data_IF_750043343201
#
_entry.id   IF_750043343201
#
_cell.length_a   1.000
_cell.length_b   1.000
_cell.length_c   1.000
_cell.angle_alpha   90.00
_cell.angle_beta   90.00
_cell.angle_gamma   90.00
#
_symmetry.space_group_name_H-M   'P 1'
#
loop_
_entity.id
_entity.type
_entity.pdbx_description
1 polymer ?
#
# COMPACT_ATOMS: atom_id res chain seq x y z
N UNK A 1 -9.42 -10.57 12.45
CA UNK A 1 -8.98 -11.89 12.21
C UNK A 1 -9.67 -12.67 13.25
N UNK A 2 -9.31 -12.92 14.27
CA UNK A 2 -10.27 -13.57 15.58
C UNK A 2 -11.91 -13.40 15.65
N UNK A 3 -12.20 -12.75 15.31
CA UNK A 3 -13.97 -12.12 15.43
C UNK A 3 -14.48 -12.88 14.26
N UNK A 4 -13.64 -13.34 13.45
CA UNK A 4 -14.39 -14.13 11.91
C UNK A 4 -14.12 -15.54 12.45
N UNK A 5 -12.86 -15.89 12.74
CA UNK A 5 -12.42 -17.07 13.07
C UNK A 5 -12.87 -17.86 14.16
N UNK A 6 -13.92 -16.62 14.90
CA UNK A 6 -13.98 -17.59 16.34
C UNK A 6 -15.63 -17.94 16.03
N UNK A 7 -16.26 -18.13 14.41
CA UNK A 7 -17.95 -18.42 14.31
C UNK A 7 -17.99 -19.52 13.76
N UNK A 8 -18.33 -20.36 14.20
CA UNK A 8 -18.69 -21.65 13.05
C UNK A 8 -19.38 -21.59 12.10
N UNK A 9 -20.31 -20.47 12.11
CA UNK A 9 -20.81 -19.99 10.48
C UNK A 9 -19.99 -19.63 9.41
N UNK A 10 -18.46 -19.35 9.57
CA UNK A 10 -17.91 -18.49 9.05
C UNK A 10 -16.71 -19.86 8.30
N UNK A 11 -17.29 -21.03 9.00
CA UNK A 11 -16.09 -22.27 8.29
C UNK A 11 -16.47 -22.66 7.02
N UNK A 12 -15.56 -23.11 5.96
CA UNK A 12 -15.20 -23.26 4.54
C UNK A 12 -15.62 -21.97 3.95
N UNK A 13 -15.56 -20.47 4.36
CA UNK A 13 -15.69 -19.80 3.34
C UNK A 13 -14.36 -19.20 3.23
N UNK A 14 -13.82 -18.14 2.22
CA UNK A 14 -13.04 -17.05 2.08
C UNK A 14 -13.24 -15.54 2.12
N UNK A 15 -12.27 -14.88 2.89
CA UNK A 15 -12.07 -13.70 3.11
C UNK A 15 -11.43 -12.73 2.62
N UNK A 16 -12.01 -11.45 1.72
CA UNK A 16 -10.56 -10.76 1.16
C UNK A 16 -10.97 -9.55 2.46
N UNK A 17 -9.49 -9.27 2.96
CA UNK A 17 -9.58 -8.11 4.28
C UNK A 17 -9.13 -7.05 3.63
N UNK A 18 -10.23 -6.27 2.74
CA UNK A 18 -10.07 -4.99 2.16
C UNK A 18 -10.46 -4.06 1.86
N UNK A 19 -10.19 -3.10 1.66
CA UNK A 19 -11.65 -2.05 1.33
C UNK A 19 -12.84 -2.37 0.89
N UNK A 20 -14.20 -2.33 1.61
CA UNK A 20 -15.10 -2.26 1.13
C UNK A 20 -15.85 -1.83 -0.02
N UNK A 21 -15.16 -0.69 0.05
CA UNK A 21 -15.38 0.22 -1.44
C UNK A 21 -13.90 0.83 -1.96
N UNK A 22 -13.93 0.26 -3.58
CA UNK A 22 -12.76 0.23 -4.19
C UNK A 22 -12.14 1.55 -4.16
N UNK A 23 -13.21 2.37 -4.06
CA UNK A 23 -12.56 4.12 -4.37
C UNK A 23 -11.73 4.40 -3.11
N UNK A 24 -12.02 3.78 -2.02
CA UNK A 24 -11.10 4.03 -0.46
C UNK A 24 -10.23 3.98 -0.69
N UNK A 25 -9.48 2.66 -1.32
CA UNK A 25 -8.07 2.01 -2.07
C UNK A 25 -7.45 3.16 -3.00
N UNK A 26 -6.33 3.54 -2.63
CA UNK A 26 -5.25 4.42 -3.37
C UNK A 26 -4.25 3.77 -4.19
N UNK A 27 -4.29 4.04 -5.54
CA UNK A 27 -2.94 3.31 -6.47
C UNK A 27 -1.72 4.21 -5.63
N UNK A 28 -0.55 3.68 -6.25
CA UNK A 28 0.42 4.19 -6.23
C UNK A 28 0.81 5.58 -6.73
N UNK A 29 0.04 6.17 -8.00
CA UNK A 29 0.01 7.61 -8.25
C UNK A 29 -0.76 8.25 -7.32
N UNK A 30 -1.97 7.75 -6.67
CA UNK A 30 -2.89 8.53 -5.77
C UNK A 30 -2.12 9.15 -4.57
N UNK A 31 -1.15 7.81 -3.81
CA UNK A 31 -0.57 8.10 -2.47
C UNK A 31 0.47 9.28 -2.74
N UNK A 32 1.34 9.21 -4.02
CA UNK A 32 2.04 10.86 -4.01
C UNK A 32 1.20 12.09 -3.62
N UNK A 33 -0.34 11.96 -4.11
CA UNK A 33 -0.94 12.96 -3.99
C UNK A 33 -1.04 12.65 -2.18
N UNK A 34 -1.55 12.18 -1.66
CA UNK A 34 -1.86 12.46 -0.76
C UNK A 34 -0.36 12.23 0.50
N UNK A 35 0.98 12.17 0.00
CA UNK A 35 1.91 12.14 0.74
C UNK A 35 2.11 14.40 0.32
N UNK A 36 1.89 14.78 -0.74
CA UNK A 36 1.71 16.23 -0.86
C UNK A 36 0.95 16.82 0.08
N UNK A 37 -0.17 16.29 0.20
CA UNK A 37 -1.37 16.56 0.70
C UNK A 37 -0.92 16.92 2.45
N UNK A 38 -0.15 16.14 3.01
CA UNK A 38 0.45 15.18 4.16
C UNK A 38 1.41 16.64 4.21
N UNK A 39 2.15 17.48 3.80
CA UNK A 39 2.80 18.23 3.87
C UNK A 39 4.76 17.65 3.35
N UNK A 40 4.68 16.50 2.50
CA UNK A 40 5.82 16.02 2.20
C UNK A 40 6.06 16.87 0.71
N UNK A 41 7.33 17.49 0.71
CA UNK A 41 7.84 17.83 -0.83
C UNK A 41 8.11 16.63 -1.42
N UNK A 42 7.32 16.49 -2.47
CA UNK A 42 7.60 15.63 -3.44
C UNK A 42 7.83 15.81 -4.85
N UNK A 43 8.72 15.51 -5.67
CA UNK A 43 8.16 15.94 -7.21
C UNK A 43 7.93 14.67 -8.03
N UNK A 44 7.20 14.84 -9.00
CA UNK A 44 6.74 13.73 -10.13
C UNK A 44 8.16 13.40 -11.03
N UNK A 45 8.40 12.36 -10.78
CA UNK A 45 9.55 12.17 -12.46
C UNK A 45 9.47 10.75 -13.12
N UNK A 46 10.21 10.94 -14.41
CA UNK A 46 9.56 9.15 -15.13
C UNK A 46 10.23 8.06 -14.27
N UNK A 47 9.27 7.13 -14.14
CA UNK A 47 10.09 5.66 -13.45
C UNK A 47 11.44 5.71 -13.67
N UNK A 48 12.00 5.51 -15.42
CA UNK A 48 13.56 5.50 -15.39
C UNK A 48 14.41 6.66 -14.93
N UNK A 49 14.26 7.81 -14.53
CA UNK A 49 14.74 8.90 -14.29
C UNK A 49 14.85 8.64 -12.43
N UNK A 50 13.71 7.95 -12.16
CA UNK A 50 13.60 7.49 -10.51
C UNK A 50 14.01 6.30 -10.59
N UNK A 51 14.85 5.33 -11.16
CA UNK A 51 15.84 4.30 -10.95
C UNK A 51 16.99 4.81 -11.00
N UNK A 52 17.23 5.31 -12.11
CA UNK A 52 18.58 6.28 -12.02
C UNK A 52 18.74 6.90 -10.47
N UNK A 53 18.31 7.67 -10.41
CA UNK A 53 18.45 8.12 -8.75
C UNK A 53 18.73 7.39 -7.66
N UNK A 54 17.84 6.39 -7.53
CA UNK A 54 18.15 5.03 -6.46
C UNK A 54 19.59 4.63 -6.47
N UNK A 55 20.23 4.67 -8.28
CA UNK A 55 21.40 3.77 -8.10
C UNK A 55 22.47 4.65 -7.80
N UNK A 56 22.29 6.29 -8.28
CA UNK A 56 23.10 6.89 -7.78
C UNK A 56 23.40 7.48 -6.74
N UNK A 57 22.30 6.99 -5.79
CA UNK A 57 22.84 7.10 -4.33
C UNK A 57 22.53 5.50 -3.47
N UNK A 58 24.16 5.27 -3.04
CA UNK A 58 24.56 4.15 -2.60
C UNK A 58 23.64 4.15 -1.06
N UNK A 59 23.72 5.25 -0.13
CA UNK A 59 22.68 5.20 1.06
C UNK A 59 21.25 5.06 0.74
N UNK A 60 20.66 5.31 -0.09
CA UNK A 60 19.26 4.82 -0.36
C UNK A 60 18.92 3.08 0.15
N UNK A 61 17.56 3.83 0.90
CA UNK A 61 16.89 2.75 1.49
C UNK A 61 16.27 1.53 0.66
N UNK A 62 16.39 2.32 -0.84
CA UNK A 62 15.63 1.27 -1.74
C UNK A 62 16.87 0.40 -2.64
N UNK A 63 18.13 0.70 -1.97
CA UNK A 63 19.27 -0.12 -2.95
C UNK A 63 18.80 -1.50 -3.01
N UNK A 64 18.65 -2.07 -1.75
CA UNK A 64 18.51 -3.60 -1.80
C UNK A 64 17.15 -3.63 -2.74
N UNK A 65 16.11 -2.91 -3.20
CA UNK A 65 15.32 -3.83 -4.16
C UNK A 65 15.55 -2.85 -5.59
N UNK A 66 16.93 -2.53 -5.78
CA UNK A 66 17.24 -2.58 -7.29
C UNK A 66 17.05 -3.50 -8.44
N UNK A 67 17.08 -4.74 -7.83
CA UNK A 67 16.86 -5.85 -8.56
C UNK A 67 15.17 -5.90 -9.32
N UNK A 68 14.40 -6.02 -8.33
CA UNK A 68 12.84 -5.80 -8.75
C UNK A 68 12.78 -4.48 -9.62
N UNK A 69 13.47 -3.28 -9.66
CA UNK A 69 13.02 -2.06 -9.75
C UNK A 69 13.26 -1.86 -10.85
N UNK A 70 14.65 -2.45 -11.59
CA UNK A 70 15.47 -2.10 -12.69
C UNK A 70 15.24 -3.18 -13.73
N UNK A 71 15.55 -4.69 -13.37
CA UNK A 71 15.43 -5.62 -14.24
C UNK A 71 14.18 -5.97 -15.17
N UNK A 72 14.10 -6.19 -16.11
CA UNK A 72 13.40 -6.23 -17.56
C UNK A 72 12.66 -7.48 -17.10
N UNK A 73 11.10 -8.06 -16.64
CA UNK A 73 10.90 -9.47 -16.31
C UNK A 73 9.76 -9.96 -17.74
N UNK A 74 8.79 -8.61 -17.86
CA UNK A 74 8.09 -8.70 -18.99
C UNK A 74 7.97 -7.95 -19.94
N UNK A 75 8.25 -8.24 -20.98
CA UNK A 75 8.91 -7.14 -22.08
C UNK A 75 10.03 -6.11 -22.03
N UNK A 76 9.42 -5.10 -21.58
CA UNK A 76 10.91 -4.07 -20.87
C UNK A 76 9.96 -3.28 -19.92
N UNK A 77 8.97 -4.26 -19.37
CA UNK A 77 8.35 -3.92 -17.80
C UNK A 77 9.45 -4.83 -16.86
N UNK A 78 9.95 -3.75 -15.78
CA UNK A 78 10.22 -4.06 -14.39
C UNK A 78 9.23 -5.13 -13.56
N UNK A 79 9.51 -5.53 -12.31
CA UNK A 79 8.95 -6.62 -11.58
C UNK A 79 7.68 -5.31 -10.73
N UNK A 80 7.99 -4.59 -10.34
CA UNK A 80 7.33 -3.12 -10.13
C UNK A 80 6.49 -2.53 -10.53
N UNK A 81 6.36 -2.26 -12.16
CA UNK A 81 5.73 -2.22 -12.89
C UNK A 81 4.83 -2.81 -13.69
N UNK A 82 5.02 -4.41 -13.84
CA UNK A 82 4.36 -5.08 -13.49
C UNK A 82 3.18 -5.96 -13.18
N UNK A 83 3.17 -5.32 -11.64
CA UNK A 83 2.73 -5.10 -10.40
C UNK A 83 1.42 -4.02 -9.93
N UNK A 84 1.45 -3.25 -10.86
CA UNK A 84 0.11 -2.18 -11.13
C UNK A 84 -0.82 -2.03 -11.24
N UNK A 85 -1.18 -3.44 -11.78
CA UNK A 85 -2.36 -3.69 -12.08
C UNK A 85 -3.18 -5.03 -11.01
N UNK A 86 -3.30 -4.14 -9.86
CA UNK A 86 -4.07 -4.89 -8.90
C UNK A 86 -5.35 -5.27 -8.98
N UNK A 87 -5.72 -6.45 -8.76
CA UNK A 87 -7.07 -6.94 -9.38
C UNK A 87 -8.29 -6.63 -8.22
N UNK A 88 -9.48 -5.84 -8.75
CA UNK A 88 -10.68 -5.74 -7.40
C UNK A 88 -11.15 -7.20 -6.31
N UNK A 89 -11.35 -7.50 -5.68
CA UNK A 89 -11.35 -8.49 -5.14
C UNK A 89 -12.82 -8.38 -4.30
N UNK A 90 -13.85 -9.12 -4.33
CA UNK A 90 -15.10 -9.37 -3.43
C UNK A 90 -14.83 -9.22 -2.10
N UNK A 91 -15.62 -8.70 -1.41
CA UNK A 91 -15.53 -8.25 0.27
C UNK A 91 -16.59 -8.97 1.24
N UNK A 92 -17.56 -9.31 0.26
CA UNK A 92 -18.93 -9.56 0.94
C UNK A 92 -19.03 -10.69 1.77
N UNK A 93 -18.02 -10.94 1.68
CA UNK A 93 -17.91 -12.35 2.95
C UNK A 93 -17.35 -11.79 3.97
N UNK A 94 -16.40 -11.14 3.89
CA UNK A 94 -15.77 -10.11 5.28
C UNK A 94 -16.83 -9.27 5.70
N UNK A 95 -17.31 -8.67 5.17
CA UNK A 95 -18.71 -7.14 5.70
C UNK A 95 -19.72 -8.23 6.34
N UNK A 96 -20.57 -9.61 5.86
CA UNK A 96 -21.22 -10.46 6.14
C UNK A 96 -20.58 -10.62 7.58
N UNK A 97 -19.35 -11.11 7.95
CA UNK A 97 -18.65 -11.62 8.88
C UNK A 97 -18.43 -10.83 10.05
N UNK A 98 -18.14 -9.43 9.38
CA UNK A 98 -18.03 -8.58 10.90
C UNK A 98 -19.31 -7.48 10.84
N UNK A 99 -20.54 -7.69 10.61
CA UNK A 99 -21.66 -6.89 10.64
C UNK A 99 -21.89 -6.79 12.12
N UNK A 100 -22.19 -7.61 13.04
CA UNK A 100 -22.24 -6.93 14.39
C UNK A 100 -21.06 -6.70 15.44
N UNK A 101 -19.86 -6.27 14.40
CA UNK A 101 -18.71 -5.29 15.05
C UNK A 101 -18.26 -4.14 14.32
N UNK A 102 -18.98 -2.88 14.09
CA UNK A 102 -18.69 -1.73 13.36
C UNK A 102 -17.85 -1.47 13.52
N UNK A 103 -17.06 -1.43 15.23
CA UNK A 103 -16.26 -0.79 15.28
C UNK A 103 -14.46 -1.66 14.29
N UNK A 104 -14.64 -2.77 13.92
CA UNK A 104 -14.04 -3.73 13.21
C UNK A 104 -14.13 -3.07 11.63
N UNK A 105 -13.88 -1.82 11.18
CA UNK A 105 -13.90 -1.34 9.98
C UNK A 105 -12.37 -1.21 9.62
N UNK A 106 -12.88 -0.78 8.19
CA UNK A 106 -11.36 -0.41 7.29
C UNK A 106 -11.14 1.41 7.48
N UNK A 107 -10.31 1.43 7.54
CA UNK A 107 -9.62 3.39 7.89
C UNK A 107 -8.41 3.30 6.06
N UNK A 108 -9.10 4.43 5.71
CA UNK A 108 -7.99 5.05 4.54
C UNK A 108 -7.22 5.17 4.47
N UNK A 109 -5.85 4.93 3.53
CA UNK A 109 -4.91 5.04 4.34
C UNK A 109 -4.64 6.99 4.40
N UNK A 110 -5.34 7.90 3.64
CA UNK A 110 -5.27 9.34 3.96
C UNK A 110 -5.60 9.74 5.27
N UNK A 111 -6.16 8.82 6.21
CA UNK A 111 -6.41 8.97 7.57
C UNK A 111 -5.27 8.35 8.53
N UNK A 112 -4.43 7.49 7.72
CA UNK A 112 -3.63 7.18 8.58
C UNK A 112 -2.01 7.27 8.39
N UNK A 113 -1.60 8.17 7.07
CA UNK A 113 -0.62 8.65 5.88
C UNK A 113 0.29 9.48 7.26
N UNK A 114 -0.17 10.18 7.86
CA UNK A 114 0.29 11.09 8.85
C UNK A 114 0.99 10.24 9.81
N UNK A 115 0.00 10.00 10.39
CA UNK A 115 0.33 8.87 11.76
C UNK A 115 1.44 7.60 11.77
N UNK A 116 1.37 7.68 10.42
CA UNK A 116 2.75 6.24 9.99
C UNK A 116 3.91 7.43 10.18
N UNK A 117 4.11 8.25 9.41
CA UNK A 117 5.69 9.30 8.91
C UNK A 117 5.57 9.53 10.93
N UNK A 118 4.93 10.17 11.13
CA UNK A 118 5.05 10.75 12.61
C UNK A 118 5.90 9.82 13.43
N UNK A 119 5.09 8.28 13.55
CA UNK A 119 5.79 7.23 14.16
C UNK A 119 7.03 6.61 13.57
N UNK A 120 7.63 7.02 12.11
CA UNK A 120 8.65 7.08 11.51
C UNK A 120 9.93 7.92 12.44
N UNK A 121 9.31 8.67 12.18
CA UNK A 121 10.01 9.97 12.57
C UNK A 121 10.71 10.12 13.99
N UNK A 122 9.45 9.38 15.16
CA UNK A 122 9.27 9.04 16.40
C UNK A 122 10.58 8.62 16.69
N UNK A 123 10.60 6.95 15.85
CA UNK A 123 11.52 6.22 16.06
C UNK A 123 12.97 5.78 15.38
N UNK A 124 12.96 7.04 14.89
CA UNK A 124 14.07 7.35 13.83
C UNK A 124 14.27 6.62 12.48
N UNK A 125 13.39 6.25 12.28
CA UNK A 125 13.14 4.96 10.81
C UNK A 125 13.83 6.80 10.24
N UNK A 126 13.25 7.78 10.00
CA UNK A 126 13.25 8.59 9.03
C UNK A 126 13.56 9.92 9.45
N UNK A 127 14.40 10.83 8.55
CA UNK A 127 14.39 12.21 9.06
C UNK A 127 13.91 12.75 7.91
N UNK A 128 13.12 14.06 8.77
CA UNK A 128 12.88 15.00 7.61
C UNK A 128 13.60 16.03 7.08
#
# INVERSE_FOLDING_TARGET
MLHIASKFENLGRAYHLLSPDPAKSVSIEGTYQLLIRAGFPMEKISYHDWVSKIQEHSESPLQPMLPMLQEPVFKDFTRMQTSTETPVYNTQNAVQALADRPEIKYIPLSELLRRYVDFWVERHYYSL
#
